data_IF_990343084274
#
_entry.id   IF_990343084274
#
_cell.length_a   1.000
_cell.length_b   1.000
_cell.length_c   1.000
_cell.angle_alpha   90.00
_cell.angle_beta   90.00
_cell.angle_gamma   90.00
#
_symmetry.space_group_name_H-M   'P 1'
#
loop_
_entity.id
_entity.type
_entity.pdbx_description
1 polymer ?
#
# COMPACT_ATOMS: atom_id res chain seq x y z
N UNK A 1 -25.72 1.13 69.64
CA UNK A 1 -24.35 1.94 69.18
C UNK A 1 -23.76 1.61 67.87
N UNK A 2 -24.36 1.15 66.82
CA UNK A 2 -23.35 0.32 66.03
C UNK A 2 -23.54 0.91 64.91
N UNK A 3 -21.81 1.66 63.88
CA UNK A 3 -21.54 2.60 63.11
C UNK A 3 -21.28 1.81 61.81
N UNK A 4 -22.47 1.52 60.96
CA UNK A 4 -22.25 0.56 59.83
C UNK A 4 -21.63 1.50 59.02
N UNK A 5 -20.45 0.90 58.39
CA UNK A 5 -19.21 1.84 57.31
C UNK A 5 -19.84 1.68 56.40
N UNK A 6 -20.39 2.19 55.27
CA UNK A 6 -20.59 2.02 53.93
C UNK A 6 -19.01 2.65 53.10
N UNK A 7 -18.56 1.15 52.98
CA UNK A 7 -17.15 1.27 52.06
C UNK A 7 -17.74 1.18 50.26
N UNK A 8 -17.75 2.46 49.66
CA UNK A 8 -17.65 2.63 48.86
C UNK A 8 -16.55 2.13 47.39
N UNK A 9 -16.67 1.52 46.87
CA UNK A 9 -15.98 0.48 45.58
C UNK A 9 -15.90 1.69 44.32
N UNK A 10 -15.56 2.92 44.01
CA UNK A 10 -15.27 2.74 42.69
C UNK A 10 -14.44 2.34 42.05
N UNK A 11 -15.12 1.37 41.31
CA UNK A 11 -14.14 0.57 40.40
C UNK A 11 -13.88 1.70 38.77
N UNK A 12 -12.42 1.96 39.27
CA UNK A 12 -11.88 2.31 37.88
C UNK A 12 -11.48 1.49 36.90
N UNK A 13 -12.83 1.08 36.15
CA UNK A 13 -12.53 0.57 34.68
C UNK A 13 -11.51 1.68 33.51
N UNK A 14 -10.01 1.31 33.80
CA UNK A 14 -9.06 1.51 33.06
C UNK A 14 -9.30 0.36 31.48
N UNK A 15 -10.13 1.18 30.69
CA UNK A 15 -10.73 0.72 29.29
C UNK A 15 -9.32 0.67 28.41
N UNK A 16 -8.36 0.00 28.37
CA UNK A 16 -7.25 -0.04 27.47
C UNK A 16 -7.87 -0.02 26.03
N UNK A 17 -7.71 1.42 25.70
CA UNK A 17 -8.06 1.53 24.47
C UNK A 17 -6.85 1.24 23.41
N UNK A 18 -7.10 0.05 23.22
CA UNK A 18 -6.06 -0.31 21.68
C UNK A 18 -5.87 0.74 21.18
N UNK A 19 -4.95 1.29 20.51
CA UNK A 19 -4.36 2.39 19.55
C UNK A 19 -4.68 1.36 18.53
N UNK A 20 -5.41 1.23 17.76
CA UNK A 20 -5.06 0.81 16.24
C UNK A 20 -3.50 1.10 15.37
N UNK A 21 -2.52 0.55 15.48
CA UNK A 21 -1.86 0.98 14.77
C UNK A 21 -1.99 1.76 13.30
N UNK A 22 -2.23 2.84 12.95
CA UNK A 22 -2.30 3.20 11.58
C UNK A 22 -1.05 3.30 10.58
N UNK A 23 -1.31 2.96 9.94
CA UNK A 23 0.50 2.90 9.02
C UNK A 23 0.08 4.00 8.18
N UNK A 24 1.32 4.24 7.31
CA UNK A 24 1.32 5.53 7.06
C UNK A 24 1.86 5.39 6.18
N UNK A 25 1.20 6.09 4.44
CA UNK A 25 2.08 6.12 2.96
C UNK A 25 2.18 7.45 3.17
N UNK A 26 3.44 8.11 3.16
CA UNK A 26 3.85 9.45 2.66
C UNK A 26 3.87 9.70 1.28
N UNK A 27 2.88 10.64 -0.17
CA UNK A 27 2.98 10.91 -1.39
C UNK A 27 3.35 12.33 -1.74
N UNK A 28 3.78 12.06 -3.33
CA UNK A 28 3.32 13.17 -4.15
C UNK A 28 2.87 12.81 -5.01
N UNK A 29 2.10 13.48 -5.98
CA UNK A 29 1.40 13.41 -7.53
C UNK A 29 1.48 14.44 -8.34
N UNK A 30 2.32 13.89 -8.81
CA UNK A 30 2.49 15.25 -10.00
C UNK A 30 1.65 14.89 -11.72
N UNK A 31 1.53 15.96 -11.78
CA UNK A 31 1.08 15.83 -13.88
C UNK A 31 2.29 15.92 -14.91
N UNK A 32 2.65 15.35 -15.48
CA UNK A 32 3.51 15.78 -16.50
C UNK A 32 3.01 16.03 -17.95
N UNK A 33 3.61 17.36 -18.47
CA UNK A 33 2.99 18.08 -19.59
C UNK A 33 3.73 17.57 -20.69
N UNK A 34 3.40 17.70 -21.89
CA UNK A 34 4.17 17.91 -23.02
C UNK A 34 5.36 18.92 -22.78
N UNK A 35 6.83 18.50 -23.14
CA UNK A 35 7.73 19.32 -22.83
C UNK A 35 8.70 18.94 -21.45
N UNK A 36 8.43 17.73 -20.42
CA UNK A 36 8.49 17.29 -19.16
C UNK A 36 8.38 18.22 -18.33
N UNK A 37 7.47 18.98 -18.24
CA UNK A 37 7.14 20.17 -17.00
C UNK A 37 6.06 19.37 -16.59
N UNK A 38 6.75 19.66 -14.66
CA UNK A 38 6.29 18.65 -13.88
C UNK A 38 5.35 19.68 -12.97
N UNK A 39 3.68 19.27 -12.68
CA UNK A 39 2.75 19.98 -12.17
C UNK A 39 2.52 19.47 -10.57
N UNK A 40 2.83 19.90 -9.59
CA UNK A 40 2.36 18.86 -8.31
C UNK A 40 0.46 18.98 -8.29
N UNK A 41 0.10 17.80 -8.56
CA UNK A 41 -1.18 18.16 -8.41
C UNK A 41 -1.52 17.82 -6.36
N UNK A 42 -0.47 17.26 -5.72
CA UNK A 42 -1.31 16.74 -4.52
C UNK A 42 0.30 16.22 -4.14
N UNK A 43 0.09 16.64 -2.61
CA UNK A 43 1.48 15.99 -1.48
C UNK A 43 0.71 16.12 -0.17
N UNK A 44 1.24 14.73 0.29
CA UNK A 44 0.71 14.55 1.79
C UNK A 44 0.77 13.59 2.81
N UNK A 45 0.09 13.07 3.65
CA UNK A 45 0.98 11.69 4.59
C UNK A 45 -0.95 11.05 4.99
N UNK A 46 -0.83 10.26 4.22
CA UNK A 46 -2.19 9.44 4.85
C UNK A 46 -2.31 7.94 5.46
N UNK A 47 -2.76 8.81 7.06
CA UNK A 47 -3.05 7.32 7.88
C UNK A 47 -3.65 6.71 7.81
N UNK A 48 -3.82 5.46 7.76
CA UNK A 48 -5.15 3.86 7.23
C UNK A 48 -4.57 2.99 8.17
N UNK A 49 -5.83 2.02 7.71
CA UNK A 49 -5.79 0.61 8.98
C UNK A 49 -6.38 -0.21 8.02
N UNK A 50 -6.07 -1.18 8.36
CA UNK A 50 -6.86 -2.61 7.12
C UNK A 50 -8.17 -2.31 6.47
N UNK A 51 -9.04 -1.63 7.02
CA UNK A 51 -10.15 -1.02 6.56
C UNK A 51 -10.45 -0.44 5.50
N UNK A 52 -9.16 0.25 5.48
CA UNK A 52 -9.25 0.96 4.03
C UNK A 52 -8.45 0.43 3.10
N UNK A 53 -8.22 -0.50 3.16
CA UNK A 53 -7.74 -1.08 1.84
C UNK A 53 -8.96 -1.93 1.37
N UNK A 54 -9.06 -1.71 -0.24
CA UNK A 54 -9.84 -1.88 -0.69
C UNK A 54 -9.56 -3.32 -1.73
N UNK A 55 -9.84 -4.46 -1.37
CA UNK A 55 -9.71 -5.62 -1.38
C UNK A 55 -11.03 -6.45 -2.50
N UNK A 56 -10.58 -6.84 -3.67
CA UNK A 56 -11.01 -7.58 -5.08
C UNK A 56 -10.64 -8.74 -4.95
N UNK A 57 -10.95 -9.62 -5.25
CA UNK A 57 -11.46 -10.92 -5.93
C UNK A 57 -11.23 -11.59 -6.98
N UNK A 58 -9.96 -11.95 -7.84
CA UNK A 58 -10.02 -11.55 -9.34
C UNK A 58 -9.24 -13.20 -9.75
N UNK A 59 -10.41 -13.45 -10.48
CA UNK A 59 -10.13 -15.15 -10.67
C UNK A 59 -9.68 -15.19 -12.61
N UNK A 60 -8.50 -15.39 -12.92
CA UNK A 60 -8.30 -15.74 -13.70
C UNK A 60 -7.72 -17.10 -14.33
N UNK A 61 -8.01 -17.97 -15.36
CA UNK A 61 -8.00 -19.10 -15.24
C UNK A 61 -6.79 -19.67 -15.07
N UNK A 62 -6.62 -20.74 -13.78
CA UNK A 62 -5.56 -21.46 -13.30
C UNK A 62 -4.76 -20.53 -12.10
N UNK A 63 -5.46 -19.21 -12.08
CA UNK A 63 -4.52 -18.48 -10.99
C UNK A 63 -5.75 -17.56 -10.03
N UNK A 64 -5.88 -17.79 -8.64
CA UNK A 64 -6.69 -16.88 -7.97
C UNK A 64 -6.01 -15.80 -7.18
N UNK A 65 -6.08 -14.68 -7.41
CA UNK A 65 -5.59 -13.85 -7.15
C UNK A 65 -6.85 -12.24 -6.19
N UNK A 66 -6.24 -11.70 -5.20
CA UNK A 66 -6.57 -10.40 -4.75
C UNK A 66 -5.63 -9.54 -5.39
N UNK A 67 -6.50 -8.49 -5.75
CA UNK A 67 -6.62 -7.12 -6.12
C UNK A 67 -6.60 -6.25 -4.51
N UNK A 68 -5.59 -5.61 -4.06
CA UNK A 68 -5.82 -5.02 -2.90
C UNK A 68 -5.20 -3.74 -3.19
N UNK A 69 -5.84 -2.41 -3.24
CA UNK A 69 -5.82 -1.09 -3.08
C UNK A 69 -5.86 -0.21 -1.86
N UNK A 70 -5.04 0.75 -1.79
CA UNK A 70 -5.10 1.55 -0.93
C UNK A 70 -5.56 2.82 -1.44
N UNK A 71 -6.70 4.09 -1.38
CA UNK A 71 -6.71 4.92 -1.99
C UNK A 71 -6.03 6.25 -1.32
N UNK A 72 -5.52 7.28 -2.42
CA UNK A 72 -4.42 8.37 -1.63
C UNK A 72 -5.45 9.35 -1.74
N UNK A 73 -5.42 10.42 -2.39
CA UNK A 73 -6.05 11.46 -2.67
C UNK A 73 -6.64 11.50 -4.16
N UNK A 74 -7.35 12.92 -4.30
CA UNK A 74 -7.59 13.01 -5.56
C UNK A 74 -8.23 12.00 -7.08
N UNK A 75 -8.50 11.05 -6.26
CA UNK A 75 -9.04 9.49 -7.22
C UNK A 75 -7.82 9.08 -7.80
N UNK A 76 -6.22 9.11 -6.81
CA UNK A 76 -4.80 8.08 -7.35
C UNK A 76 -4.99 7.25 -6.12
N UNK A 77 -4.43 6.44 -6.37
CA UNK A 77 -4.12 5.03 -5.95
C UNK A 77 -3.08 4.51 -5.63
N UNK A 78 -2.98 3.40 -4.97
CA UNK A 78 -1.72 2.03 -5.74
C UNK A 78 -2.31 1.27 -5.00
N UNK A 79 -1.77 -0.16 -5.03
CA UNK A 79 -2.17 -1.49 -4.70
C UNK A 79 -1.04 -2.38 -5.69
N UNK A 80 -1.24 -3.74 -5.18
CA UNK A 80 -0.91 -4.93 -5.70
C UNK A 80 -1.91 -5.75 -6.14
N UNK A 81 -1.12 -6.97 -6.76
CA UNK A 81 -2.08 -8.39 -7.08
C UNK A 81 -0.99 -9.63 -6.56
N UNK A 82 -1.93 -9.74 -5.39
CA UNK A 82 -1.40 -10.73 -4.24
C UNK A 82 -1.70 -12.03 -4.49
N UNK A 83 -0.37 -12.55 -4.60
CA UNK A 83 -0.84 -14.38 -5.12
C UNK A 83 -0.52 -14.97 -3.99
N UNK A 84 -1.07 -15.93 -4.04
CA UNK A 84 -0.29 -17.49 -2.83
C UNK A 84 0.33 -17.87 -3.87
N UNK A 85 1.90 -17.82 -3.40
CA UNK A 85 2.79 -18.54 -3.93
C UNK A 85 4.22 -19.33 -3.39
N UNK A 86 4.22 -20.78 -3.77
CA UNK A 86 5.22 -21.73 -3.18
C UNK A 86 6.65 -21.02 -2.84
N UNK A 87 7.12 -19.73 -3.62
CA UNK A 87 7.73 -18.62 -3.38
C UNK A 87 7.90 -17.55 -4.05
N UNK A 88 7.94 -16.37 -3.51
CA UNK A 88 7.77 -14.97 -3.87
C UNK A 88 9.00 -14.47 -4.71
N UNK A 89 8.99 -14.77 -6.32
CA UNK A 89 10.83 -14.10 -6.50
C UNK A 89 9.87 -12.56 -7.06
N UNK A 90 9.01 -12.20 -7.39
CA UNK A 90 8.91 -11.27 -7.92
C UNK A 90 7.39 -10.82 -7.84
N UNK A 91 7.25 -9.29 -7.99
CA UNK A 91 5.91 -9.06 -7.88
C UNK A 91 5.30 -7.91 -8.74
N UNK A 92 4.17 -7.30 -9.17
CA UNK A 92 3.85 -6.13 -9.27
C UNK A 92 3.13 -5.22 -8.20
N UNK A 93 3.69 -4.28 -8.19
CA UNK A 93 2.75 -2.93 -7.72
C UNK A 93 2.60 -2.01 -9.06
N UNK A 94 0.85 -1.16 -8.59
CA UNK A 94 0.63 -0.81 -9.45
C UNK A 94 -0.28 0.93 -8.85
N UNK A 95 -0.08 1.62 -9.50
CA UNK A 95 -0.87 3.14 -9.46
C UNK A 95 -1.82 3.32 -10.36
N UNK A 96 -3.18 4.13 -9.89
CA UNK A 96 -4.51 4.13 -10.54
C UNK A 96 -4.32 5.46 -10.43
N UNK A 97 -5.68 6.32 -11.41
CA UNK A 97 -6.59 7.34 -11.29
C UNK A 97 -7.91 6.36 -11.71
N UNK A 98 -9.06 6.13 -10.63
CA UNK A 98 -9.93 6.13 -10.89
C UNK A 98 -10.75 6.62 -12.16
N UNK A 99 -10.51 8.38 -12.51
CA UNK A 99 -11.39 9.19 -13.67
C UNK A 99 -10.37 8.54 -14.33
N UNK A 100 -11.15 7.84 -15.18
CA UNK A 100 -9.93 7.80 -16.63
C UNK A 100 -9.00 6.40 -16.83
N UNK A 101 -9.55 5.54 -17.47
CA UNK A 101 -8.41 3.67 -17.66
C UNK A 101 -7.25 4.24 -17.14
N UNK A 102 -6.51 4.61 -16.48
CA UNK A 102 -5.23 4.81 -16.55
C UNK A 102 -4.28 4.44 -15.28
N UNK A 103 -3.36 3.39 -15.89
CA UNK A 103 -2.63 2.54 -14.65
C UNK A 103 -1.40 2.40 -14.77
N UNK A 104 -0.82 2.32 -13.75
CA UNK A 104 0.96 1.91 -14.24
C UNK A 104 1.00 0.54 -13.74
N UNK A 105 1.66 -0.37 -14.00
CA UNK A 105 2.65 -1.61 -13.59
C UNK A 105 4.03 -1.45 -13.35
N UNK A 106 4.78 -1.12 -11.93
CA UNK A 106 5.95 -1.52 -11.43
C UNK A 106 6.69 -2.72 -11.00
N UNK A 107 7.26 -3.53 -11.87
CA UNK A 107 7.53 -4.73 -11.57
C UNK A 107 8.92 -4.46 -10.66
N UNK A 108 8.86 -5.51 -9.44
CA UNK A 108 10.14 -5.93 -8.58
C UNK A 108 10.31 -7.11 -8.43
N UNK A 109 11.51 -7.38 -8.68
CA UNK A 109 12.30 -8.57 -8.60
C UNK A 109 12.89 -8.94 -7.11
N UNK A 110 12.44 -10.16 -6.37
CA UNK A 110 14.17 -10.22 -5.53
C UNK A 110 15.29 -10.54 -5.85
N UNK A 111 15.77 -9.78 -4.65
CA UNK A 111 17.53 -9.33 -4.60
C UNK A 111 18.21 -10.16 -3.58
N UNK A 112 17.54 -10.21 -2.62
CA UNK A 112 17.55 -10.86 -1.52
C UNK A 112 16.62 -11.60 -0.25
N UNK A 113 16.79 -11.95 0.18
CA UNK A 113 15.56 -12.60 1.20
C UNK A 113 14.64 -11.51 1.82
N UNK A 114 12.98 -11.02 1.20
CA UNK A 114 12.92 -9.96 1.78
C UNK A 114 12.94 -8.58 0.90
N UNK A 115 13.92 -8.22 0.18
CA UNK A 115 14.34 -7.31 -0.33
C UNK A 115 14.01 -7.58 -1.80
N UNK A 116 13.66 -6.63 -2.54
CA UNK A 116 12.96 -6.63 -3.49
C UNK A 116 13.01 -5.04 -4.27
N UNK A 117 14.03 -4.86 -5.64
CA UNK A 117 14.22 -4.27 -6.62
C UNK A 117 13.67 -3.97 -7.70
N UNK A 118 12.84 -2.81 -7.90
CA UNK A 118 12.65 -2.54 -9.29
C UNK A 118 12.81 -2.56 -10.58
N UNK A 119 12.10 -3.40 -11.31
CA UNK A 119 12.79 -3.61 -12.92
C UNK A 119 13.44 -1.64 -13.17
N UNK A 120 12.29 -1.13 -13.32
CA UNK A 120 12.86 0.30 -13.81
C UNK A 120 12.84 1.26 -12.78
N UNK A 121 13.63 2.22 -13.43
CA UNK A 121 13.93 3.21 -12.65
C UNK A 121 14.84 2.65 -11.11
N UNK A 122 15.17 3.51 -10.46
CA UNK A 122 15.70 2.95 -8.95
C UNK A 122 14.27 3.27 -8.22
N UNK A 123 14.36 1.78 -6.92
CA UNK A 123 13.55 1.66 -6.33
C UNK A 123 14.23 -0.29 -5.79
N UNK A 124 13.82 0.36 -4.16
CA UNK A 124 13.88 -0.71 -3.50
C UNK A 124 12.94 -1.07 -2.62
N UNK A 125 12.64 -2.04 -2.33
CA UNK A 125 11.02 -2.47 -1.09
C UNK A 125 11.70 -3.22 -0.40
N UNK A 126 11.22 -3.34 1.27
CA UNK A 126 10.92 -5.05 1.85
C UNK A 126 10.07 -5.21 2.00
N UNK A 127 9.52 -6.96 1.95
CA UNK A 127 8.22 -7.25 1.87
C UNK A 127 9.04 -8.55 3.00
N UNK A 128 7.77 -8.48 4.04
CA UNK A 128 7.27 -9.20 4.93
C UNK A 128 5.71 -10.23 4.15
N UNK A 129 6.08 -11.50 4.17
CA UNK A 129 5.39 -12.51 3.59
C UNK A 129 4.22 -12.82 5.12
N UNK A 130 3.20 -13.19 4.40
CA UNK A 130 1.90 -13.86 5.92
C UNK A 130 2.54 -15.51 6.06
N UNK A 131 2.50 -15.56 7.24
CA UNK A 131 3.08 -16.90 7.67
C UNK A 131 2.16 -18.05 7.66
N UNK A 132 2.51 -18.82 6.47
CA UNK A 132 1.96 -19.92 6.42
C UNK A 132 2.95 -20.77 5.29
N UNK A 133 3.14 -22.45 5.93
CA UNK A 133 4.42 -23.29 5.84
C UNK A 133 4.16 -23.53 4.36
N UNK A 134 2.90 -22.97 3.25
CA UNK A 134 2.41 -23.61 2.29
C UNK A 134 2.94 -22.71 1.03
N UNK A 135 2.91 -21.57 1.40
CA UNK A 135 2.87 -20.69 0.39
C UNK A 135 3.55 -19.19 1.13
N UNK A 136 4.21 -18.42 0.11
CA UNK A 136 4.13 -16.91 0.61
C UNK A 136 2.86 -15.95 -0.15
N UNK A 137 2.44 -15.41 1.13
CA UNK A 137 1.93 -13.98 0.27
C UNK A 137 2.19 -12.89 0.97
N UNK A 138 1.84 -11.89 0.01
CA UNK A 138 2.63 -10.56 0.71
C UNK A 138 1.51 -10.00 1.71
N UNK A 139 2.40 -9.74 3.16
CA UNK A 139 1.82 -9.61 3.82
C UNK A 139 1.45 -7.66 4.01
N UNK A 140 3.40 -6.91 3.95
CA UNK A 140 3.59 -5.96 4.32
C UNK A 140 4.87 -5.78 2.94
N UNK A 141 4.79 -3.99 2.70
CA UNK A 141 5.74 -3.56 1.91
C UNK A 141 6.46 -2.57 2.85
N UNK A 142 7.34 -2.19 3.04
CA UNK A 142 8.26 -1.06 3.29
C UNK A 142 8.97 -0.62 2.28
N UNK A 143 8.97 1.02 2.12
CA UNK A 143 9.68 1.41 1.33
C UNK A 143 10.72 2.03 1.45
N UNK A 144 11.81 1.43 1.13
CA UNK A 144 13.36 1.28 1.46
C UNK A 144 13.84 2.32 0.99
N UNK A 145 13.55 2.82 -0.32
CA UNK A 145 13.57 4.33 -0.87
C UNK A 145 12.12 4.63 -1.94
N UNK A 146 12.24 6.13 -2.13
CA UNK A 146 11.29 6.64 -2.84
C UNK A 146 11.16 5.65 -3.94
N UNK A 147 9.91 5.56 -4.41
CA UNK A 147 8.78 4.93 -5.62
C UNK A 147 8.15 5.75 -6.36
N UNK A 148 8.57 5.74 -7.69
CA UNK A 148 7.73 6.41 -8.42
C UNK A 148 7.04 5.57 -9.46
N UNK A 149 5.46 5.50 -9.48
CA UNK A 149 4.24 4.97 -9.93
C UNK A 149 4.43 5.77 -11.32
N UNK A 150 4.55 5.46 -12.65
CA UNK A 150 4.22 6.17 -13.56
C UNK A 150 3.13 5.71 -14.43
N UNK A 151 2.20 6.61 -14.58
CA UNK A 151 0.75 6.28 -14.70
C UNK A 151 0.81 7.30 -16.64
N UNK A 152 0.16 6.20 -17.25
CA UNK A 152 -0.05 6.81 -18.53
C UNK A 152 -1.21 7.08 -18.32
N UNK A 153 -2.07 7.80 -19.57
CA UNK A 153 -3.74 7.76 -19.70
C UNK A 153 -4.31 7.20 -20.59
N UNK A 154 -5.04 6.43 -21.11
CA UNK A 154 -5.86 5.65 -22.28
C UNK A 154 -5.50 6.40 -23.33
N UNK A 155 -5.36 7.86 -23.51
CA UNK A 155 -4.84 8.28 -24.86
C UNK A 155 -4.18 8.87 -25.14
N UNK A 156 -2.53 8.31 -24.11
CA UNK A 156 -1.30 8.33 -23.94
C UNK A 156 -0.42 7.27 -23.81
N UNK A 157 -1.01 6.20 -24.56
CA UNK A 157 0.05 5.39 -24.22
C UNK A 157 1.58 5.18 -24.49
N UNK A 158 2.74 4.63 -23.47
CA UNK A 158 4.07 5.11 -23.71
C UNK A 158 4.49 6.49 -23.05
N UNK A 159 3.61 7.59 -23.04
CA UNK A 159 4.20 8.73 -22.20
C UNK A 159 3.28 8.53 -20.79
N UNK A 160 4.82 8.67 -20.02
CA UNK A 160 4.40 8.88 -18.88
C UNK A 160 3.05 10.40 -18.41
N UNK A 161 2.12 10.58 -18.26
CA UNK A 161 1.36 11.94 -17.87
C UNK A 161 1.16 12.00 -16.59
N UNK A 162 1.38 11.16 -15.81
CA UNK A 162 0.92 11.22 -13.99
C UNK A 162 2.22 10.47 -13.23
N UNK A 163 3.00 10.66 -11.99
CA UNK A 163 3.24 9.99 -11.12
C UNK A 163 2.87 10.21 -9.83
N UNK A 164 2.54 9.12 -9.36
CA UNK A 164 2.47 9.00 -7.70
C UNK A 164 4.14 8.81 -7.44
N UNK A 165 4.84 9.42 -6.47
CA UNK A 165 5.75 9.19 -5.93
C UNK A 165 5.60 8.48 -4.59
N UNK A 166 5.69 7.22 -4.09
CA UNK A 166 5.73 7.02 -2.70
C UNK A 166 6.80 7.52 -1.90
N UNK A 167 6.89 8.09 -1.01
CA UNK A 167 8.23 8.25 -0.06
C UNK A 167 8.82 7.41 0.68
N UNK A 168 10.41 7.21 0.56
CA UNK A 168 10.98 5.78 1.48
C UNK A 168 10.52 6.68 3.39
N UNK A 169 10.44 5.10 3.47
CA UNK A 169 9.59 4.92 5.16
C UNK A 169 8.84 4.71 4.77
N UNK A 170 7.33 4.78 3.98
CA UNK A 170 6.11 4.76 4.01
C UNK A 170 6.11 2.77 4.12
N UNK A 171 4.77 2.30 4.65
CA UNK A 171 4.10 1.14 4.94
C UNK A 171 2.97 0.99 3.86
N UNK A 172 2.83 0.30 3.32
CA UNK A 172 1.57 -0.79 2.23
C UNK A 172 1.44 -2.16 2.98
N UNK A 173 0.67 -2.21 4.11
CA UNK A 173 0.14 -2.98 4.76
C UNK A 173 -0.97 -3.64 4.08
N UNK A 174 -1.61 -5.15 3.85
CA UNK A 174 -2.54 -5.23 3.47
C UNK A 174 -3.37 -6.93 4.65
N UNK A 175 -2.19 -7.19 5.85
CA UNK A 175 -3.14 -7.49 6.48
C UNK A 175 -3.90 -6.62 7.52
N UNK A 176 -4.66 -7.54 8.07
CA UNK A 176 -5.32 -7.28 9.72
C UNK A 176 -4.39 -7.14 10.31
#
# INVERSE_FOLDING_TARGET
MNKTILLLITTLIFASLSVAHAETIEYEITRISEGNTSTLIAKGKKEYSAEDIIVKEDKCPGQEHFSKKLMLEKGFGIGASIYQEPKLTGFGLWGVIERGRSFSWEWFNLRQPGIFKKLQENGTVSVSCIDDPRYEEIGEIYFSTDISFRINTSQEIGRVTHRILIKKGSILKFTP
#
